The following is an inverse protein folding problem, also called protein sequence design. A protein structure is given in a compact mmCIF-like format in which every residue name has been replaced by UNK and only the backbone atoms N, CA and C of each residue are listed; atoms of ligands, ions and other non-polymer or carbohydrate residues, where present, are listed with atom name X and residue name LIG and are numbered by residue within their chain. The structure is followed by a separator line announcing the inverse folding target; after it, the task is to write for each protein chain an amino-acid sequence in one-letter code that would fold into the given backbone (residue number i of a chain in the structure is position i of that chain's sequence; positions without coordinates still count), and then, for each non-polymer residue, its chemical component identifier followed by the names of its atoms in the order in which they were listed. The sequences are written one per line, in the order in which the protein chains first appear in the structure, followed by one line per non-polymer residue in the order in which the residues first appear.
data_IF_522172937372
#
_entry.id   IF_522172937372
#
_cell.length_a   1.000
_cell.length_b   1.000
_cell.length_c   1.000
_cell.angle_alpha   90.00
_cell.angle_beta   90.00
_cell.angle_gamma   90.00
#
_symmetry.space_group_name_H-M   'P 1'
#
loop_
_entity.id
_entity.type
_entity.pdbx_description
1 polymer ?
#
# COMPACT_ATOMS: atom_id res chain seq x y z
N UNK A 1 -10.99 -5.74 26.71
CA UNK A 1 -11.83 -5.85 25.75
C UNK A 1 -12.03 -7.45 24.89
N UNK A 2 -12.77 -8.05 25.09
CA UNK A 2 -12.92 -9.42 24.45
C UNK A 2 -12.48 -9.25 22.73
N UNK A 3 -11.45 -9.45 22.48
CA UNK A 3 -11.01 -10.59 20.73
C UNK A 3 -11.18 -11.61 21.00
N UNK A 4 -11.76 -12.57 20.91
CA UNK A 4 -12.65 -13.30 20.19
C UNK A 4 -12.96 -13.20 18.94
N UNK A 5 -12.41 -13.22 18.01
CA UNK A 5 -12.28 -13.30 16.78
C UNK A 5 -13.88 -14.07 16.26
N UNK A 6 -15.23 -12.93 16.39
CA UNK A 6 -15.96 -13.29 15.73
C UNK A 6 -15.66 -14.19 14.26
N UNK A 7 -16.99 -15.26 14.47
CA UNK A 7 -16.77 -15.94 12.67
C UNK A 7 -17.38 -14.82 11.85
N UNK A 8 -15.94 -15.05 10.83
CA UNK A 8 -15.89 -14.40 9.69
C UNK A 8 -17.97 -14.58 8.73
N UNK A 9 -18.51 -13.25 8.83
CA UNK A 9 -20.07 -14.07 8.19
C UNK A 9 -20.04 -13.24 6.97
N UNK A 10 -19.71 -14.76 5.85
CA UNK A 10 -19.70 -14.45 4.30
C UNK A 10 -20.95 -13.71 4.08
N UNK A 11 -22.03 -13.95 4.48
CA UNK A 11 -23.85 -12.95 3.82
C UNK A 11 -23.14 -11.66 4.38
N UNK A 12 -22.69 -11.21 5.57
CA UNK A 12 -22.95 -9.51 5.61
C UNK A 12 -21.77 -9.20 4.79
N UNK A 13 -20.88 -9.77 4.56
CA UNK A 13 -19.27 -9.88 3.55
C UNK A 13 -20.03 -8.91 1.99
N UNK A 14 -20.61 -10.45 1.90
CA UNK A 14 -21.49 -10.28 0.88
C UNK A 14 -22.35 -8.63 0.49
N UNK A 15 -22.99 -8.54 1.24
CA UNK A 15 -23.90 -7.48 1.28
C UNK A 15 -23.25 -6.11 1.56
N UNK A 16 -22.15 -5.78 2.01
CA UNK A 16 -21.37 -5.15 2.05
C UNK A 16 -20.28 -4.68 1.01
N UNK A 17 -19.56 -5.51 0.07
CA UNK A 17 -19.39 -5.45 -1.39
C UNK A 17 -20.22 -5.17 -2.33
N UNK A 18 -21.75 -5.55 -1.73
CA UNK A 18 -22.96 -5.15 -2.84
C UNK A 18 -23.17 -3.20 -2.55
N UNK A 19 -23.07 -3.18 -1.33
CA UNK A 19 -23.48 -1.96 -1.10
C UNK A 19 -22.47 -0.85 -1.81
N UNK A 20 -21.00 -1.21 -2.02
CA UNK A 20 -20.03 -0.53 -2.31
C UNK A 20 -20.26 -1.17 -3.65
N UNK A 21 -20.74 -1.55 -4.58
CA UNK A 21 -20.67 -1.50 -5.86
C UNK A 21 -22.26 -0.73 -6.46
N UNK A 22 -22.66 0.23 -5.07
CA UNK A 22 -24.24 0.58 -5.38
C UNK A 22 -25.27 -0.42 -5.99
N UNK A 23 -24.90 -1.84 -5.84
CA UNK A 23 -26.02 -2.87 -6.47
C UNK A 23 -27.29 -2.77 -5.27
N UNK A 24 -28.57 -2.71 -6.02
CA UNK A 24 -29.51 -3.33 -4.93
C UNK A 24 -29.64 -4.96 -5.14
N UNK A 25 -30.67 -5.23 -3.81
CA UNK A 25 -30.54 -7.12 -3.48
C UNK A 25 -31.03 -7.48 -4.84
N UNK A 26 -32.54 -6.51 -5.39
CA UNK A 26 -33.09 -7.08 -6.78
C UNK A 26 -32.18 -6.66 -7.81
N UNK A 27 -31.28 -6.37 -8.37
CA UNK A 27 -30.21 -6.32 -8.96
C UNK A 27 -29.74 -7.83 -9.06
N UNK A 28 -28.75 -8.10 -7.94
CA UNK A 28 -28.04 -9.28 -7.55
C UNK A 28 -28.97 -10.11 -7.80
N UNK A 29 -29.91 -10.22 -7.34
CA UNK A 29 -31.37 -11.37 -7.39
C UNK A 29 -31.03 -11.86 -9.12
N UNK A 30 -31.44 -10.50 -9.74
CA UNK A 30 -32.14 -10.78 -10.91
C UNK A 30 -30.27 -11.47 -11.69
N UNK A 31 -29.52 -11.14 -11.53
CA UNK A 31 -28.01 -11.26 -12.08
C UNK A 31 -27.67 -13.36 -12.09
N UNK A 32 -28.00 -13.21 -10.82
CA UNK A 32 -27.70 -14.97 -10.49
C UNK A 32 -29.05 -15.59 -10.53
N UNK A 33 -29.88 -15.08 -11.48
CA UNK A 33 -31.95 -15.78 -11.43
C UNK A 33 -32.21 -16.42 -9.81
N UNK A 34 -31.99 -15.75 -8.76
CA UNK A 34 -33.43 -16.03 -7.95
C UNK A 34 -33.80 -15.07 -7.46
N UNK A 35 -34.92 -15.24 -6.12
CA UNK A 35 -35.47 -14.18 -5.81
C UNK A 35 -34.38 -13.47 -4.66
N UNK A 36 -35.39 -11.87 -4.68
CA UNK A 36 -34.86 -10.91 -3.63
C UNK A 36 -34.82 -11.41 -1.99
N UNK A 37 -36.08 -12.01 -1.94
CA UNK A 37 -35.99 -12.95 -0.99
C UNK A 37 -34.79 -13.80 -0.37
N UNK A 38 -34.11 -14.72 -1.53
CA UNK A 38 -33.22 -15.28 -1.45
C UNK A 38 -31.83 -14.92 -1.28
N UNK A 39 -31.66 -13.44 -2.07
CA UNK A 39 -30.43 -13.07 -1.42
C UNK A 39 -30.33 -12.05 -0.14
N UNK A 40 -31.73 -11.91 0.18
CA UNK A 40 -31.71 -11.67 1.45
C UNK A 40 -31.56 -12.30 2.51
N UNK A 41 -31.65 -13.67 1.92
CA UNK A 41 -31.42 -14.63 3.40
C UNK A 41 -29.80 -15.23 3.11
N UNK A 42 -29.54 -15.29 1.64
CA UNK A 42 -27.83 -15.69 1.62
C UNK A 42 -27.16 -14.12 2.52
N UNK A 43 -27.41 -13.37 2.33
CA UNK A 43 -26.70 -12.24 3.01
C UNK A 43 -26.66 -11.93 5.09
N UNK A 44 -27.99 -13.07 5.27
CA UNK A 44 -28.15 -13.32 6.70
C UNK A 44 -27.74 -14.56 7.00
N UNK A 45 -26.88 -15.25 6.13
CA UNK A 45 -26.13 -16.38 6.80
C UNK A 45 -24.85 -16.47 6.80
N UNK A 46 -24.03 -16.91 8.08
CA UNK A 46 -22.94 -16.75 8.46
C UNK A 46 -21.94 -17.43 6.96
N UNK A 47 -22.08 -18.96 6.57
CA UNK A 47 -21.93 -19.19 5.54
C UNK A 47 -22.59 -19.43 4.33
N UNK A 48 -22.07 -19.70 3.13
CA UNK A 48 -22.62 -19.38 1.45
C UNK A 48 -21.82 -20.68 0.76
N UNK A 49 -22.55 -21.58 0.14
CA UNK A 49 -22.25 -22.69 -0.60
C UNK A 49 -21.33 -22.05 -1.78
N UNK A 50 -20.07 -22.80 -1.69
CA UNK A 50 -18.54 -22.52 -2.73
C UNK A 50 -19.43 -21.93 -4.16
N UNK A 51 -20.16 -22.73 -4.61
CA UNK A 51 -21.11 -22.36 -5.57
C UNK A 51 -21.69 -21.37 -5.97
N UNK A 52 -22.82 -21.10 -5.39
CA UNK A 52 -23.38 -19.41 -4.78
C UNK A 52 -22.71 -18.57 -4.54
N UNK A 53 -21.42 -18.60 -3.55
CA UNK A 53 -20.68 -17.45 -3.72
C UNK A 53 -19.80 -17.24 -4.64
N UNK A 54 -19.47 -18.18 -5.94
CA UNK A 54 -18.28 -18.17 -6.80
C UNK A 54 -19.06 -17.27 -7.84
N UNK A 55 -20.87 -17.92 -8.34
CA UNK A 55 -21.79 -16.90 -8.93
C UNK A 55 -22.01 -15.48 -8.46
N UNK A 56 -22.16 -15.03 -7.04
CA UNK A 56 -22.05 -14.09 -6.66
C UNK A 56 -20.60 -12.58 -6.94
N UNK A 57 -19.75 -13.77 -6.85
CA UNK A 57 -18.11 -13.37 -6.93
C UNK A 57 -17.87 -12.62 -8.10
N UNK A 58 -18.42 -13.18 -9.35
CA UNK A 58 -18.46 -12.86 -10.65
C UNK A 58 -19.41 -11.97 -10.95
N UNK A 59 -20.58 -11.78 -10.39
CA UNK A 59 -21.80 -10.66 -10.66
C UNK A 59 -21.23 -9.49 -9.82
N UNK A 60 -20.54 -9.46 -8.57
CA UNK A 60 -19.79 -8.45 -7.81
C UNK A 60 -18.22 -8.23 -8.90
N UNK A 61 -17.85 -8.37 -9.63
CA UNK A 61 -16.74 -8.29 -9.75
C UNK A 61 -15.47 -8.42 -9.10
N UNK A 62 -15.42 -9.47 -8.37
CA UNK A 62 -14.70 -9.91 -7.39
C UNK A 62 -14.26 -11.32 -7.53
N UNK A 63 -13.00 -11.43 -6.28
CA UNK A 63 -13.10 -12.92 -6.26
C UNK A 63 -13.99 -13.50 -5.29
N UNK A 64 -13.91 -14.96 -4.62
CA UNK A 64 -14.54 -15.59 -3.98
C UNK A 64 -13.91 -15.22 -2.71
N UNK A 65 -12.53 -15.20 -2.57
CA UNK A 65 -11.89 -15.24 -1.89
C UNK A 65 -11.49 -13.76 -1.32
N UNK A 66 -11.83 -13.06 -1.67
CA UNK A 66 -12.16 -11.34 -1.97
C UNK A 66 -13.34 -11.41 -0.91
N UNK A 67 -14.48 -12.21 -1.22
CA UNK A 67 -15.36 -12.06 -0.43
C UNK A 67 -15.37 -12.51 1.33
N UNK A 68 -14.49 -13.90 1.24
CA UNK A 68 -14.39 -14.79 2.55
C UNK A 68 -13.13 -13.76 3.22
N UNK A 69 -12.30 -13.59 2.82
CA UNK A 69 -11.22 -12.03 3.39
C UNK A 69 -12.00 -10.51 3.28
N UNK A 70 -12.96 -10.33 3.46
CA UNK A 70 -13.39 -8.84 3.27
C UNK A 70 -13.49 -8.65 4.71
N UNK A 71 -12.98 -7.57 5.00
CA UNK A 71 -12.40 -6.78 6.18
C UNK A 71 -12.75 -5.51 5.93
N UNK A 72 -13.88 -4.37 6.53
CA UNK A 72 -13.94 -3.34 6.62
C UNK A 72 -13.06 -2.14 6.91
N UNK A 73 -12.17 -2.54 7.98
CA UNK A 73 -11.17 -1.85 8.11
C UNK A 73 -9.40 -1.53 7.12
N UNK A 74 -9.54 -2.77 6.77
CA UNK A 74 -8.66 -3.18 5.49
C UNK A 74 -9.03 -2.17 4.16
N UNK A 75 -10.16 -2.06 3.80
CA UNK A 75 -11.17 -1.34 2.61
C UNK A 75 -11.07 -0.36 3.06
N UNK A 76 -11.67 0.37 4.53
CA UNK A 76 -11.19 1.55 4.84
C UNK A 76 -9.73 2.46 4.80
N UNK A 77 -9.00 1.55 4.74
CA UNK A 77 -7.70 2.17 5.09
C UNK A 77 -6.94 1.90 3.54
N UNK A 78 -7.50 1.04 2.82
CA UNK A 78 -6.92 1.23 1.44
C UNK A 78 -7.54 2.21 0.35
N UNK A 79 -9.08 2.39 0.70
CA UNK A 79 -9.57 3.38 0.05
C UNK A 79 -8.59 4.65 0.78
N UNK A 80 -8.84 5.08 1.84
CA UNK A 80 -7.65 6.45 2.10
C UNK A 80 -6.48 6.46 1.31
N UNK A 81 -5.86 5.71 1.31
CA UNK A 81 -4.49 5.53 1.11
C UNK A 81 -4.05 5.32 -0.38
N UNK A 82 -4.96 4.93 -1.54
CA UNK A 82 -4.89 4.78 -2.81
C UNK A 82 -5.65 5.57 -3.62
N UNK A 83 -5.85 6.45 -3.32
CA UNK A 83 -6.45 7.24 -4.04
C UNK A 83 -5.50 8.26 -5.20
N UNK A 84 -5.82 8.90 -6.18
CA UNK A 84 -4.87 9.49 -6.82
C UNK A 84 -4.80 11.48 -6.39
N UNK A 85 -2.96 11.31 -5.71
CA UNK A 85 -2.67 11.98 -4.64
C UNK A 85 -2.32 11.64 -3.36
N UNK A 86 -3.01 10.48 -3.24
CA UNK A 86 -2.59 9.84 -1.44
C UNK A 86 -1.15 9.67 -1.09
N UNK A 87 -0.18 9.35 -2.24
CA UNK A 87 1.28 9.20 -1.94
C UNK A 87 2.37 10.18 -1.41
N UNK A 88 1.85 11.13 -0.64
CA UNK A 88 2.53 12.10 0.37
C UNK A 88 2.34 12.15 1.77
N UNK A 89 1.69 10.90 2.49
CA UNK A 89 2.38 11.55 3.95
C UNK A 89 2.33 10.14 5.05
N UNK A 90 2.08 8.98 4.78
CA UNK A 90 1.54 8.06 6.09
C UNK A 90 2.44 6.78 5.88
N UNK A 91 3.75 7.19 6.08
CA UNK A 91 4.15 5.94 7.41
C UNK A 91 4.61 4.68 6.46
N UNK A 92 5.45 3.83 6.70
CA UNK A 92 6.83 3.03 6.79
C UNK A 92 6.08 1.20 5.94
N UNK A 93 5.10 0.94 5.22
CA UNK A 93 4.73 -0.09 4.97
C UNK A 93 3.77 -0.02 3.65
N UNK A 94 4.26 0.16 2.65
CA UNK A 94 4.12 -0.19 0.76
C UNK A 94 4.59 0.99 -0.33
N UNK A 95 6.40 1.07 0.27
CA UNK A 95 7.17 0.49 -0.81
C UNK A 95 5.83 0.12 -2.28
N UNK A 96 5.75 1.18 -2.72
CA UNK A 96 5.81 2.15 -4.23
C UNK A 96 6.96 2.21 -4.46
N UNK A 97 7.51 0.63 -4.33
CA UNK A 97 9.04 0.50 -5.52
C UNK A 97 9.33 0.87 -6.31
N UNK A 98 9.94 2.39 -6.22
CA UNK A 98 10.67 2.97 -7.60
C UNK A 98 12.30 1.86 -6.76
N UNK A 99 11.60 0.65 -8.01
CA UNK A 99 12.46 0.04 -8.56
C UNK A 99 14.08 0.51 -8.52
N UNK A 100 14.95 0.85 -7.66
CA UNK A 100 16.21 1.03 -7.86
C UNK A 100 16.91 0.43 -7.66
N UNK A 101 16.97 -0.51 -8.66
CA UNK A 101 18.11 -1.83 -8.87
C UNK A 101 19.26 -1.57 -7.67
N UNK A 102 19.41 -0.26 -6.93
CA UNK A 102 20.11 -0.19 -6.48
C UNK A 102 20.16 0.02 -4.44
N UNK A 103 20.61 -0.03 -3.24
CA UNK A 103 20.19 0.16 -2.13
C UNK A 103 20.86 1.90 -2.02
N UNK A 104 19.53 2.01 -2.02
CA UNK A 104 19.63 3.87 -1.71
C UNK A 104 20.75 4.55 -0.39
N UNK A 105 20.52 3.38 0.62
CA UNK A 105 21.62 3.79 1.83
C UNK A 105 23.01 3.28 0.89
N UNK A 106 23.58 2.35 0.38
CA UNK A 106 24.78 2.54 0.03
C UNK A 106 25.59 3.42 -0.82
N UNK A 107 24.48 4.22 -2.22
CA UNK A 107 24.64 4.91 -2.59
C UNK A 107 25.29 6.31 -2.00
N UNK A 108 24.24 6.61 -0.71
CA UNK A 108 24.02 8.13 0.53
C UNK A 108 25.66 7.72 1.23
N UNK A 109 26.12 6.76 1.86
CA UNK A 109 27.50 5.96 1.91
C UNK A 109 28.49 6.61 1.39
N UNK A 110 28.37 6.36 -0.01
CA UNK A 110 29.36 7.05 -1.14
C UNK A 110 29.54 8.26 -1.40
N UNK A 111 28.51 8.81 -1.47
CA UNK A 111 28.39 10.74 -1.24
C UNK A 111 29.00 10.86 -0.41
N UNK A 112 29.01 10.23 0.66
CA UNK A 112 29.53 10.64 2.25
C UNK A 112 31.07 10.64 1.54
N UNK A 113 31.84 9.20 1.88
CA UNK A 113 33.10 8.95 1.62
C UNK A 113 33.34 10.16 0.07
N UNK A 114 33.12 10.14 -0.78
CA UNK A 114 33.69 11.19 -1.86
C UNK A 114 33.60 12.85 -1.59
N UNK A 115 32.52 13.18 -0.41
CA UNK A 115 32.53 14.13 -0.07
C UNK A 115 33.42 14.64 1.38
N UNK A 116 33.99 13.57 1.81
CA UNK A 116 35.24 13.70 2.80
C UNK A 116 36.47 13.91 1.75
N UNK A 117 36.37 12.67 0.83
CA UNK A 117 37.98 12.93 0.34
C UNK A 117 38.08 14.51 -0.55
N UNK A 118 36.64 15.20 -1.01
CA UNK A 118 36.97 16.23 -1.44
C UNK A 118 37.37 17.25 -0.08
N UNK A 119 36.86 17.25 0.77
CA UNK A 119 37.44 18.21 1.88
C UNK A 119 38.82 17.92 1.73
N UNK A 120 39.52 16.65 2.25
CA UNK A 120 40.67 16.74 2.40
C UNK A 120 41.61 17.27 1.38
N UNK A 121 41.36 17.07 -0.18
CA UNK A 121 41.61 17.98 -1.14
C UNK A 121 41.58 19.12 -0.91
N UNK A 122 40.68 19.81 -0.46
CA UNK A 122 40.68 21.72 -0.06
C UNK A 122 41.33 21.59 0.79
N UNK A 123 41.28 21.20 1.50
CA UNK A 123 42.44 21.38 2.98
C UNK A 123 43.93 21.09 2.58
N UNK A 124 44.36 20.06 1.78
CA UNK A 124 45.42 20.28 1.01
C UNK A 124 46.02 20.98 0.82
N UNK A 125 45.04 21.66 -1.07
CA UNK A 125 45.53 22.77 -1.59
C UNK A 125 45.42 24.10 -0.28
N UNK A 126 44.75 24.28 0.31
CA UNK A 126 44.95 25.48 1.29
C UNK A 126 46.32 25.73 1.91
N UNK A 127 46.92 24.31 2.28
CA UNK A 127 48.10 24.22 2.93
C UNK A 127 48.96 24.43 1.74
N UNK A 128 48.91 23.99 0.88
CA UNK A 128 50.05 24.26 -0.63
C UNK A 128 50.16 25.91 -0.89
N UNK A 129 48.69 26.11 -1.01
CA UNK A 129 49.03 27.75 -0.86
C UNK A 129 49.10 28.37 0.30
N UNK A 130 49.16 28.28 1.06
CA UNK A 130 49.73 28.67 2.50
C UNK A 130 51.09 28.78 2.49
N UNK A 131 51.80 27.85 2.14
CA UNK A 131 53.75 27.22 1.80
C UNK A 131 53.52 28.25 0.54
N UNK A 132 53.32 28.02 -0.82
CA UNK A 132 53.36 28.96 -1.13
C UNK A 132 53.69 30.69 -1.82
N UNK A 133 52.80 31.03 -0.38
CA UNK A 133 52.81 32.51 -0.28
C UNK A 133 53.80 32.65 0.96
N UNK A 134 53.58 31.44 1.86
CA UNK A 134 55.11 31.93 2.79
C UNK A 134 56.34 32.13 2.16
N UNK A 135 56.85 30.94 1.11
CA UNK A 135 57.74 30.76 0.13
C UNK A 135 58.27 31.86 -0.73
N UNK A 136 57.06 32.72 -1.10
CA UNK A 136 56.96 34.26 -1.72
C UNK A 136 57.20 34.73 -0.79
N UNK A 137 57.10 35.38 0.27
CA UNK A 137 57.34 36.31 1.68
C UNK A 137 59.48 36.10 1.86
N UNK A 138 59.47 35.16 1.70
CA UNK A 138 60.59 34.55 2.62
C UNK A 138 61.99 34.74 1.27
N UNK A 139 61.53 35.10 0.14
CA UNK A 139 62.02 35.13 -0.74
C UNK A 139 62.13 36.48 -1.65
N UNK A 140 61.98 37.12 -0.45
CA UNK A 140 62.15 38.98 -0.88
C UNK A 140 62.79 39.30 0.37
#
# INVERSE_FOLDING_TARGET
MNTTAKPKHIGRNISRIRELRGMKQEALAIAIGVSQQSVSNIEGSENVDEEKLNAIAEVLGVSAEAIKNYNDETVLNNIQNNYEGAVINSGPTASVNHNCTFNPLDKLIEAYEENKKLYERLLQADKEKIEYLENFIKGK
#
